data_IF_866172625703
#
_entry.id   IF_866172625703
#
_cell.length_a   1.000
_cell.length_b   1.000
_cell.length_c   1.000
_cell.angle_alpha   90.00
_cell.angle_beta   90.00
_cell.angle_gamma   90.00
#
_symmetry.space_group_name_H-M   'P 1'
#
loop_
_entity.id
_entity.type
_entity.pdbx_description
1 polymer ?
#
# COMPACT_ATOMS: atom_id res chain seq x y z
N UNK A 1 -5.11 -41.61 8.01
CA UNK A 1 -3.56 -41.76 8.65
C UNK A 1 -3.51 -42.16 9.76
N UNK A 2 -2.72 -43.30 9.68
CA UNK A 2 -2.63 -44.06 10.94
C UNK A 2 -1.93 -43.23 12.27
N UNK A 3 -2.01 -43.14 13.54
CA UNK A 3 -1.62 -43.01 14.72
C UNK A 3 -0.20 -43.38 14.61
N UNK A 4 0.10 -44.54 14.63
CA UNK A 4 1.90 -45.09 14.21
C UNK A 4 2.59 -43.96 13.20
N UNK A 5 2.17 -43.23 12.16
CA UNK A 5 2.22 -42.77 11.03
C UNK A 5 2.66 -41.10 11.65
N UNK A 6 1.76 -40.69 12.69
CA UNK A 6 1.71 -39.28 13.27
C UNK A 6 2.73 -39.52 14.17
N UNK A 7 2.94 -40.10 14.85
CA UNK A 7 4.11 -40.63 16.22
C UNK A 7 5.54 -40.47 15.51
N UNK A 8 5.45 -41.20 14.23
CA UNK A 8 7.00 -41.20 13.29
C UNK A 8 7.16 -39.82 12.74
N UNK A 9 6.27 -39.27 12.14
CA UNK A 9 6.32 -37.81 11.87
C UNK A 9 6.56 -36.70 13.15
N UNK A 10 5.93 -37.32 13.95
CA UNK A 10 6.12 -36.30 15.11
C UNK A 10 7.79 -36.07 15.81
N UNK A 11 8.05 -37.58 16.10
CA UNK A 11 9.29 -37.48 16.40
C UNK A 11 10.95 -37.29 15.10
N UNK A 12 10.32 -37.76 14.16
CA UNK A 12 11.43 -37.09 12.90
C UNK A 12 11.00 -35.62 12.97
N UNK A 13 10.51 -34.83 13.20
CA UNK A 13 10.09 -33.47 13.31
C UNK A 13 11.50 -33.08 14.41
N UNK A 14 10.77 -33.96 15.91
CA UNK A 14 11.70 -33.54 17.05
C UNK A 14 13.15 -33.87 16.71
N UNK A 15 13.43 -34.76 16.01
CA UNK A 15 15.17 -35.10 15.65
C UNK A 15 15.43 -34.07 14.69
N UNK A 16 14.75 -33.56 13.70
CA UNK A 16 15.28 -32.34 12.97
C UNK A 16 15.85 -31.31 13.70
N UNK A 17 14.60 -30.73 14.76
CA UNK A 17 14.74 -29.83 15.89
C UNK A 17 15.81 -30.04 16.87
N UNK A 18 15.82 -31.18 17.10
CA UNK A 18 16.93 -31.36 17.83
C UNK A 18 18.26 -31.08 17.52
N UNK A 19 18.56 -31.20 16.33
CA UNK A 19 20.12 -31.47 15.66
C UNK A 19 20.16 -29.82 15.95
N UNK A 20 20.85 -29.01 16.75
CA UNK A 20 21.02 -27.44 16.70
C UNK A 20 21.93 -27.23 16.33
N UNK A 21 22.65 -27.71 15.51
CA UNK A 21 23.44 -27.36 14.35
C UNK A 21 23.08 -26.34 13.35
N UNK A 22 21.73 -26.38 13.24
CA UNK A 22 20.75 -25.29 11.93
C UNK A 22 19.96 -23.95 12.64
N UNK A 23 19.71 -24.07 13.95
CA UNK A 23 18.95 -23.67 14.82
C UNK A 23 20.27 -22.37 15.51
N UNK A 24 21.56 -22.86 15.51
CA UNK A 24 22.65 -21.79 15.71
C UNK A 24 22.92 -21.20 15.06
N UNK A 25 23.12 -21.79 13.60
CA UNK A 25 23.32 -20.54 12.28
C UNK A 25 22.77 -19.56 12.36
N UNK A 26 21.37 -20.09 12.06
CA UNK A 26 20.42 -18.51 11.64
C UNK A 26 20.37 -17.88 13.06
N UNK A 27 20.15 -18.52 14.16
CA UNK A 27 19.77 -17.01 15.10
C UNK A 27 21.27 -16.24 15.62
N UNK A 28 22.07 -16.39 14.68
CA UNK A 28 23.19 -15.25 14.39
C UNK A 28 22.98 -14.49 13.61
N UNK A 29 22.42 -14.79 12.62
CA UNK A 29 22.86 -13.35 11.68
C UNK A 29 21.94 -12.43 12.50
N UNK A 30 22.35 -10.81 12.35
CA UNK A 30 21.99 -9.66 12.89
C UNK A 30 20.44 -9.57 12.17
N UNK A 31 20.43 -10.07 11.10
CA UNK A 31 18.94 -9.94 10.56
C UNK A 31 17.95 -10.73 10.77
N UNK A 32 18.12 -12.02 11.51
CA UNK A 32 17.40 -12.90 11.87
C UNK A 32 16.99 -12.41 13.62
N UNK A 33 18.28 -12.06 14.14
CA UNK A 33 18.32 -11.30 15.60
C UNK A 33 17.38 -10.42 15.61
N UNK A 34 17.28 -9.12 14.65
CA UNK A 34 16.41 -8.40 14.48
C UNK A 34 14.67 -8.83 14.00
N UNK A 35 15.04 -10.07 12.95
CA UNK A 35 13.22 -10.05 13.01
C UNK A 35 12.68 -10.73 14.31
N UNK A 36 13.45 -12.03 15.31
CA UNK A 36 13.16 -12.45 16.05
C UNK A 36 12.98 -11.42 17.37
N UNK A 37 13.44 -10.46 17.48
CA UNK A 37 12.65 -9.36 18.56
C UNK A 37 11.92 -8.54 17.75
N UNK A 38 11.60 -8.25 16.69
CA UNK A 38 10.20 -7.22 16.20
C UNK A 38 9.39 -8.63 16.26
N UNK A 39 9.52 -9.66 15.85
CA UNK A 39 8.19 -10.26 16.05
C UNK A 39 7.34 -10.27 17.78
N UNK A 40 8.49 -11.00 18.17
CA UNK A 40 8.84 -11.14 19.88
C UNK A 40 8.22 -9.61 20.23
N UNK A 41 8.06 -8.74 19.90
CA UNK A 41 7.96 -7.44 20.97
C UNK A 41 6.83 -7.38 20.24
N UNK A 42 5.71 -7.65 19.12
CA UNK A 42 4.41 -7.50 18.71
C UNK A 42 3.46 -8.53 18.67
N UNK A 43 3.87 -9.47 19.04
CA UNK A 43 3.07 -10.72 19.81
C UNK A 43 2.11 -10.58 21.07
N UNK A 44 1.14 -10.70 21.85
CA UNK A 44 0.16 -10.52 22.61
C UNK A 44 0.53 -11.95 23.22
N UNK A 45 1.41 -12.33 24.00
CA UNK A 45 1.50 -13.13 25.38
C UNK A 45 0.29 -14.02 25.85
N UNK A 46 -0.25 -13.08 25.98
CA UNK A 46 -1.64 -13.50 26.81
C UNK A 46 -2.93 -14.04 26.35
N UNK A 47 -2.73 -14.10 24.86
CA UNK A 47 -3.65 -14.94 24.11
C UNK A 47 -2.84 -15.88 23.99
N UNK A 48 -3.95 -17.38 23.67
CA UNK A 48 -3.62 -18.32 23.28
C UNK A 48 -3.43 -18.67 21.93
N UNK A 49 -1.93 -18.64 21.28
CA UNK A 49 -2.54 -19.09 20.11
C UNK A 49 -3.22 -20.22 19.22
N UNK A 50 -3.70 -21.10 19.85
CA UNK A 50 -4.34 -22.19 19.44
C UNK A 50 -5.80 -21.86 19.82
N UNK A 51 -6.29 -20.96 20.15
CA UNK A 51 -7.37 -20.21 20.65
C UNK A 51 -7.68 -19.12 19.91
N UNK A 52 -7.00 -18.03 19.55
CA UNK A 52 -6.46 -16.99 18.42
C UNK A 52 -5.57 -16.29 18.16
N UNK A 53 -5.35 -17.04 17.59
CA UNK A 53 -4.00 -16.97 16.21
C UNK A 53 -3.82 -15.55 16.27
N UNK A 54 -5.04 -14.69 15.62
CA UNK A 54 -5.03 -13.57 15.29
C UNK A 54 -4.69 -12.46 16.32
N UNK A 55 -5.37 -12.52 17.37
CA UNK A 55 -4.95 -11.59 18.57
C UNK A 55 -3.78 -11.70 19.35
N UNK A 56 -3.18 -13.37 19.10
CA UNK A 56 -1.98 -13.68 19.47
C UNK A 56 -0.98 -12.85 18.56
N UNK A 57 -0.86 -13.32 17.20
CA UNK A 57 -0.21 -12.90 16.10
C UNK A 57 0.14 -11.12 15.85
N UNK A 58 -1.07 -10.92 15.19
CA UNK A 58 -1.41 -9.40 15.57
C UNK A 58 -2.01 -8.71 16.14
N UNK A 59 -1.40 -8.58 17.56
CA UNK A 59 -2.29 -7.67 18.60
C UNK A 59 -2.10 -5.88 18.52
N UNK A 60 -1.81 -5.47 19.23
CA UNK A 60 -2.54 -3.83 19.69
C UNK A 60 -1.29 -3.40 19.65
N UNK A 61 -0.18 -4.35 19.61
CA UNK A 61 1.30 -3.75 19.58
C UNK A 61 2.24 -3.78 18.25
N UNK A 62 0.73 -4.47 17.21
CA UNK A 62 1.47 -3.79 15.94
C UNK A 62 1.45 -2.34 15.38
N UNK A 63 0.68 -1.47 16.43
CA UNK A 63 0.63 0.06 15.94
C UNK A 63 1.89 0.59 15.91
N UNK A 64 2.19 1.13 15.41
CA UNK A 64 3.50 1.99 15.26
C UNK A 64 2.90 3.33 15.32
N UNK A 65 3.54 3.89 16.68
CA UNK A 65 3.56 4.88 17.96
C UNK A 65 3.12 6.32 17.24
N UNK A 66 3.44 6.43 16.32
CA UNK A 66 3.37 7.47 15.22
C UNK A 66 2.07 7.94 14.40
N UNK A 67 0.93 6.59 14.70
CA UNK A 67 -0.11 6.65 13.22
C UNK A 67 -1.57 7.34 14.68
N UNK A 68 -1.73 7.83 15.19
CA UNK A 68 -2.60 8.42 15.96
C UNK A 68 -4.38 7.71 15.68
N UNK A 69 -4.38 6.51 15.72
CA UNK A 69 -5.43 5.67 15.66
C UNK A 69 -5.35 4.98 16.52
N UNK A 70 -6.21 4.50 17.86
CA UNK A 70 -6.76 4.22 18.66
C UNK A 70 -8.26 4.34 17.82
N UNK A 71 -8.86 2.70 17.28
CA UNK A 71 -9.79 2.70 16.52
C UNK A 71 -9.67 2.51 14.96
N UNK A 72 -8.78 2.77 14.28
CA UNK A 72 -8.52 2.45 13.06
C UNK A 72 -8.06 1.03 12.55
N UNK A 73 -8.59 0.34 11.47
CA UNK A 73 -8.21 -1.01 10.87
C UNK A 73 -6.48 -1.26 10.34
N UNK A 74 -6.48 -2.34 11.05
CA UNK A 74 -4.96 -2.83 10.65
C UNK A 74 -4.38 -2.89 9.40
N UNK A 75 -5.21 -2.49 8.27
CA UNK A 75 -5.08 -2.06 7.06
C UNK A 75 -4.46 -0.33 6.41
N UNK A 76 -5.63 0.12 7.66
CA UNK A 76 -5.05 1.66 7.57
C UNK A 76 -3.82 1.91 8.18
N UNK A 77 -3.48 1.17 9.39
CA UNK A 77 -2.51 1.64 10.18
C UNK A 77 -1.41 0.85 9.40
N UNK A 78 -0.91 -0.21 7.95
CA UNK A 78 -0.35 -0.18 7.85
C UNK A 78 0.20 0.87 6.63
N UNK A 79 -0.73 1.05 5.67
CA UNK A 79 -0.77 1.72 4.51
C UNK A 79 -0.48 2.86 5.16
N UNK A 80 -1.06 3.56 6.20
CA UNK A 80 -0.04 5.02 7.35
C UNK A 80 1.32 4.58 7.47
N UNK A 81 1.85 3.73 7.66
CA UNK A 81 2.99 3.60 7.94
C UNK A 81 4.25 3.45 6.79
N UNK A 82 3.49 2.30 5.95
CA UNK A 82 4.07 2.83 4.23
C UNK A 82 4.31 4.22 3.85
N UNK A 83 3.09 4.93 4.12
CA UNK A 83 2.92 6.16 3.68
C UNK A 83 4.48 7.39 4.30
N UNK A 84 4.36 7.09 5.95
CA UNK A 84 4.92 7.95 6.19
C UNK A 84 6.50 7.30 6.12
N UNK A 85 7.43 6.10 5.63
CA UNK A 85 8.24 5.37 5.74
C UNK A 85 8.71 6.32 4.11
N UNK A 86 7.85 5.97 3.01
CA UNK A 86 7.61 7.04 1.95
C UNK A 86 8.22 7.92 1.68
N UNK A 87 7.25 8.96 2.53
CA UNK A 87 7.51 10.05 2.70
C UNK A 87 8.99 10.52 3.58
N UNK A 88 9.13 9.62 4.75
CA UNK A 88 10.96 10.08 5.28
C UNK A 88 11.97 9.70 4.40
N UNK A 89 11.95 8.67 3.36
CA UNK A 89 12.89 8.46 2.20
C UNK A 89 12.92 9.73 1.73
N UNK A 90 11.58 9.77 0.55
CA UNK A 90 11.58 10.85 -0.14
C UNK A 90 12.48 12.40 0.37
N UNK A 91 11.53 12.83 1.60
CA UNK A 91 12.47 13.72 2.10
C UNK A 91 14.24 13.75 2.64
N UNK A 92 14.65 12.64 2.67
CA UNK A 92 16.07 12.07 3.07
C UNK A 92 16.50 12.20 1.71
N UNK A 93 16.34 11.37 0.30
CA UNK A 93 16.87 11.70 -0.51
C UNK A 93 17.07 13.02 -1.33
N UNK A 94 15.65 13.99 -1.15
CA UNK A 94 15.81 15.20 -1.48
C UNK A 94 17.00 15.97 -0.84
N UNK A 95 16.87 15.94 0.76
CA UNK A 95 17.96 16.57 1.62
C UNK A 95 19.37 15.85 0.97
N UNK A 96 19.21 15.10 0.32
CA UNK A 96 20.87 14.89 0.27
C UNK A 96 21.61 15.40 -1.37
N UNK A 97 21.03 16.31 -1.92
CA UNK A 97 21.20 16.57 -3.38
C UNK A 97 20.77 15.45 -4.04
N UNK A 98 19.39 15.26 -4.91
CA UNK A 98 19.51 14.36 -5.43
C UNK A 98 20.45 14.57 -6.48
N UNK A 99 20.66 13.06 -6.94
CA UNK A 99 21.69 12.78 -8.23
C UNK A 99 21.13 12.91 -9.20
N UNK A 100 21.85 14.31 -9.89
CA UNK A 100 21.12 14.99 -10.97
C UNK A 100 21.16 13.53 -12.49
N UNK A 101 22.03 12.48 -12.55
CA UNK A 101 22.57 11.62 -13.16
C UNK A 101 21.48 10.56 -13.15
N UNK A 102 20.38 10.60 -12.45
CA UNK A 102 18.87 9.57 -12.23
C UNK A 102 17.97 10.58 -13.44
N UNK A 103 18.29 11.50 -14.24
CA UNK A 103 17.33 11.90 -14.64
C UNK A 103 17.13 11.06 -15.87
N UNK A 104 15.34 11.04 -16.16
CA UNK A 104 14.72 10.05 -16.88
C UNK A 104 14.21 8.76 -16.30
N UNK A 105 14.40 8.63 -14.84
CA UNK A 105 14.27 7.40 -14.09
C UNK A 105 13.39 7.41 -13.41
N UNK A 106 12.54 6.72 -13.22
CA UNK A 106 11.10 5.84 -11.94
C UNK A 106 11.60 7.01 -11.25
N UNK A 107 13.01 6.86 -10.42
CA UNK A 107 13.15 7.51 -9.03
C UNK A 107 13.35 8.72 -9.33
N UNK A 108 13.26 9.45 -10.35
CA UNK A 108 13.72 11.01 -10.66
C UNK A 108 11.89 11.18 -10.88
N UNK A 109 11.43 10.83 -11.55
CA UNK A 109 9.57 11.57 -12.12
C UNK A 109 9.09 11.14 -10.85
N UNK A 110 9.23 10.35 -9.84
CA UNK A 110 8.32 10.32 -8.51
C UNK A 110 8.94 10.61 -7.17
N UNK A 111 10.55 11.45 -7.39
CA UNK A 111 10.92 12.08 -6.57
C UNK A 111 10.73 13.54 -6.54
N UNK A 112 10.18 13.85 -7.81
CA UNK A 112 9.98 15.26 -8.80
C UNK A 112 8.37 15.04 -8.22
N UNK A 113 7.73 14.53 -8.44
CA UNK A 113 5.86 14.49 -8.20
C UNK A 113 6.02 14.61 -6.69
N UNK A 114 6.70 13.64 -6.22
CA UNK A 114 6.74 13.95 -4.42
C UNK A 114 7.24 15.67 -3.94
N UNK A 115 7.98 15.72 -4.78
CA UNK A 115 8.58 17.39 -4.35
C UNK A 115 6.88 18.62 -4.69
N UNK A 116 6.43 18.47 -5.90
CA UNK A 116 6.01 18.82 -6.40
C UNK A 116 4.14 19.14 -5.44
N UNK A 117 4.52 17.80 -5.06
CA UNK A 117 3.14 18.15 -4.05
C UNK A 117 3.54 18.30 -3.07
N UNK A 118 4.41 18.57 -2.42
CA UNK A 118 4.96 19.14 -1.32
C UNK A 118 4.81 20.66 -1.38
N UNK A 119 5.34 20.94 -2.54
CA UNK A 119 5.67 22.66 -2.34
C UNK A 119 3.85 23.35 -3.06
N UNK A 120 3.20 22.62 -3.65
CA UNK A 120 2.07 22.90 -3.90
C UNK A 120 1.00 23.06 -2.55
N UNK A 121 0.85 21.91 -2.03
CA UNK A 121 0.00 22.34 -0.94
C UNK A 121 0.93 23.18 0.14
N UNK A 122 1.93 24.30 0.32
CA UNK A 122 2.31 24.93 0.71
C UNK A 122 1.74 26.80 0.47
N UNK A 123 1.63 26.73 -1.25
CA UNK A 123 1.49 27.94 -1.38
C UNK A 123 0.82 28.55 -3.01
N UNK A 124 0.31 27.21 -3.95
CA UNK A 124 -0.26 27.50 -5.23
C UNK A 124 -1.88 28.26 -4.60
N UNK A 125 -2.15 28.57 -5.80
CA UNK A 125 -3.78 29.31 -5.75
C UNK A 125 -4.27 27.96 -6.54
N UNK A 126 -5.06 26.79 -5.76
CA UNK A 126 -5.30 25.70 -5.98
C UNK A 126 -6.43 25.88 -6.88
N UNK A 127 -7.05 26.83 -7.22
CA UNK A 127 -7.79 27.12 -8.17
C UNK A 127 -7.41 27.25 -9.61
N UNK A 128 -6.25 28.14 -9.99
CA UNK A 128 -6.02 28.04 -11.25
C UNK A 128 -6.08 26.70 -11.90
N UNK A 129 -5.23 25.28 -11.72
CA UNK A 129 -5.11 24.49 -11.65
C UNK A 129 -6.16 23.76 -12.64
N UNK A 130 -7.48 23.63 -11.48
CA UNK A 130 -8.89 23.19 -11.84
C UNK A 130 -9.04 24.25 -12.45
N UNK A 131 -8.98 25.46 -12.70
CA UNK A 131 -9.68 26.35 -13.58
C UNK A 131 -9.38 25.88 -15.23
N UNK A 132 -7.92 25.46 -15.20
CA UNK A 132 -7.33 25.41 -16.39
C UNK A 132 -8.00 23.73 -16.85
N UNK A 133 -8.16 22.72 -16.17
CA UNK A 133 -8.61 21.87 -16.18
C UNK A 133 -9.79 21.78 -17.06
N UNK A 134 -10.96 22.48 -16.18
CA UNK A 134 -12.21 23.19 -16.37
C UNK A 134 -12.37 23.67 -17.86
N UNK A 135 -11.36 24.58 -18.52
CA UNK A 135 -11.67 25.16 -20.07
C UNK A 135 -11.10 24.14 -20.96
N UNK A 136 -9.90 23.31 -20.52
CA UNK A 136 -9.53 22.41 -21.52
C UNK A 136 -10.44 21.59 -21.94
N UNK A 137 -11.16 20.63 -20.75
CA UNK A 137 -12.33 19.78 -20.73
C UNK A 137 -13.68 20.45 -21.55
N UNK A 138 -13.60 21.78 -21.39
CA UNK A 138 -14.93 22.54 -21.89
C UNK A 138 -16.05 22.70 -20.72
N UNK A 139 -15.71 22.09 -19.32
CA UNK A 139 -16.68 21.36 -18.88
C UNK A 139 -17.91 22.51 -18.75
N UNK A 140 -17.79 24.02 -18.38
CA UNK A 140 -18.66 25.16 -18.50
C UNK A 140 -19.21 25.12 -19.35
N UNK A 141 -18.90 25.06 -20.87
CA UNK A 141 -19.29 25.89 -22.05
C UNK A 141 -20.59 24.73 -22.39
N UNK A 142 -21.30 25.88 -21.41
CA UNK A 142 -23.23 25.60 -22.11
C UNK A 142 -23.41 25.82 -23.60
N UNK A 143 -22.92 26.16 -24.22
CA UNK A 143 -22.86 25.82 -25.63
C UNK A 143 -21.78 24.81 -26.38
N UNK A 144 -21.18 24.05 -25.69
CA UNK A 144 -20.77 23.10 -26.27
C UNK A 144 -21.90 21.74 -26.70
N UNK A 145 -22.07 21.87 -27.53
CA UNK A 145 -22.82 20.20 -28.19
C UNK A 145 -22.08 19.22 -28.07
N UNK A 146 -20.78 19.01 -27.51
CA UNK A 146 -20.13 17.91 -27.31
C UNK A 146 -20.71 16.75 -26.92
N UNK A 147 -20.74 15.81 -27.14
CA UNK A 147 -21.56 14.33 -27.11
C UNK A 147 -21.18 14.26 -25.50
N UNK A 148 -21.85 14.35 -24.42
CA UNK A 148 -21.48 13.73 -23.20
C UNK A 148 -20.82 12.28 -23.32
N UNK A 149 -21.19 11.69 -24.09
CA UNK A 149 -20.61 10.18 -24.16
C UNK A 149 -19.14 10.55 -24.22
N UNK A 150 -18.24 11.59 -25.07
CA UNK A 150 -17.37 11.22 -25.67
C UNK A 150 -16.56 12.39 -24.61
N UNK A 151 -17.35 13.51 -24.15
CA UNK A 151 -16.47 14.14 -22.83
C UNK A 151 -16.44 13.18 -21.91
N UNK A 152 -17.62 12.44 -21.34
CA UNK A 152 -17.01 11.44 -20.38
C UNK A 152 -15.78 10.36 -21.01
N UNK A 153 -15.61 9.86 -21.97
CA UNK A 153 -14.93 8.82 -21.96
C UNK A 153 -13.32 9.66 -22.16
N UNK A 154 -13.09 10.81 -22.68
CA UNK A 154 -11.86 11.70 -22.62
C UNK A 154 -11.60 11.47 -20.96
N UNK A 155 -13.02 12.06 -20.59
CA UNK A 155 -12.41 12.22 -18.83
C UNK A 155 -11.92 11.29 -18.09
N UNK A 156 -12.67 9.68 -18.45
CA UNK A 156 -11.99 9.04 -17.69
C UNK A 156 -10.46 8.27 -18.95
N UNK A 157 -10.34 8.36 -19.74
CA UNK A 157 -9.04 8.01 -20.15
C UNK A 157 -7.65 8.95 -20.14
N UNK A 158 -7.98 10.15 -19.81
CA UNK A 158 -6.63 11.05 -19.56
C UNK A 158 -7.38 11.23 -17.92
N UNK A 159 -7.61 11.56 -16.97
CA UNK A 159 -7.66 11.55 -15.90
C UNK A 159 -7.89 10.66 -14.67
N UNK A 160 -8.77 9.82 -15.00
CA UNK A 160 -9.65 8.31 -14.66
C UNK A 160 -10.58 8.87 -13.31
N UNK A 161 -10.81 10.21 -13.67
CA UNK A 161 -12.06 10.66 -13.04
C UNK A 161 -13.60 10.52 -12.66
N UNK A 162 -13.98 9.26 -13.69
CA UNK A 162 -15.27 8.56 -13.57
C UNK A 162 -15.56 7.72 -12.39
N UNK A 163 -16.61 8.62 -11.71
CA UNK A 163 -17.46 7.84 -10.79
C UNK A 163 -18.70 6.85 -10.73
N UNK A 164 -18.88 6.64 -12.73
CA UNK A 164 -19.94 5.89 -12.98
C UNK A 164 -19.93 4.38 -13.51
N UNK A 165 -18.94 4.68 -14.17
CA UNK A 165 -18.19 3.33 -15.31
C UNK A 165 -16.51 2.98 -15.02
N UNK A 166 -16.32 2.01 -14.51
CA UNK A 166 -14.80 2.11 -14.78
C UNK A 166 -14.27 1.31 -15.74
N UNK A 167 -13.61 1.05 -17.12
CA UNK A 167 -13.35 0.42 -17.79
C UNK A 167 -11.90 0.12 -17.51
N UNK A 168 -11.88 -1.18 -17.31
CA UNK A 168 -10.41 -2.17 -17.16
C UNK A 168 -10.33 -3.20 -18.35
N UNK A 169 -9.30 -2.73 -18.77
CA UNK A 169 -8.78 -3.80 -19.58
C UNK A 169 -7.78 -5.24 -18.79
N UNK A 170 -8.39 -6.42 -18.89
CA UNK A 170 -7.45 -7.42 -18.52
C UNK A 170 -6.87 -8.28 -19.49
N UNK A 171 -5.92 -9.16 -18.81
CA UNK A 171 -5.28 -10.09 -19.72
C UNK A 171 -5.54 -11.44 -19.09
N UNK A 172 -6.43 -12.22 -20.28
CA UNK A 172 -6.81 -13.51 -20.79
C UNK A 172 -8.18 -13.78 -21.84
N UNK A 173 -8.35 -12.68 -22.12
CA UNK A 173 -8.99 -12.24 -23.61
C UNK A 173 -9.75 -10.77 -23.71
N UNK A 174 -8.73 -10.23 -24.24
CA UNK A 174 -9.44 -8.45 -24.59
C UNK A 174 -10.58 -8.11 -24.47
N UNK A 175 -11.43 -8.27 -23.10
CA UNK A 175 -12.96 -8.03 -22.57
C UNK A 175 -12.72 -6.95 -21.96
N UNK A 176 -13.62 -6.13 -22.63
CA UNK A 176 -14.12 -4.82 -21.83
C UNK A 176 -14.74 -5.35 -20.82
N UNK A 177 -14.38 -4.93 -19.87
CA UNK A 177 -15.78 -5.04 -18.67
C UNK A 177 -15.85 -4.03 -17.97
N UNK A 178 -16.67 -3.19 -18.17
CA UNK A 178 -17.73 -2.04 -17.82
C UNK A 178 -18.57 -2.40 -16.44
N UNK A 179 -17.80 -1.76 -15.06
CA UNK A 179 -18.50 -2.12 -13.90
C UNK A 179 -18.76 -0.97 -13.31
N UNK A 180 -19.96 -0.98 -13.36
CA UNK A 180 -20.71 0.42 -12.28
C UNK A 180 -19.74 0.18 -10.98
N UNK A 181 -19.12 1.84 -10.64
CA UNK A 181 -18.44 2.47 -10.05
C UNK A 181 -19.59 2.56 -8.41
N UNK A 182 -18.90 1.11 -7.39
CA UNK A 182 -19.96 1.08 -6.38
C UNK A 182 -19.69 2.51 -5.46
N UNK A 183 -19.19 3.72 -5.87
CA UNK A 183 -18.80 4.72 -4.76
C UNK A 183 -20.59 5.91 -4.70
N UNK A 184 -21.09 5.59 -5.53
CA UNK A 184 -22.44 6.23 -5.53
C UNK A 184 -24.29 5.19 -5.20
N UNK A 185 -23.82 4.21 -4.56
CA UNK A 185 -24.65 3.29 -4.41
C UNK A 185 -25.61 3.15 -2.96
N UNK A 186 -24.72 4.37 -1.81
CA UNK A 186 -24.82 4.51 -0.95
C UNK A 186 -25.03 5.87 -0.74
N UNK A 187 -26.84 6.28 -1.11
CA UNK A 187 -27.84 7.56 -0.65
C UNK A 187 -29.03 6.65 -0.42
#
# INVERSE_FOLDING_TARGET
MDRENKESLLQQLREAFSNRKYFLISAAHPDCLWVDQFVSARRDLQVDPCGDFYSYACSTNWSSATLPSNGASYRRRTVGQTLLNLHSYFNATIKRNYPQDLEGRFLHQVSSLFLDCLIEYKGRNERESLVGLSRDFKLYDSKSEENLTALIATLDRELRLFPFVTVTVMPDTYKLIMTPSSTILKR
#
